data_IF_919929144278
#
_entry.id   IF_919929144278
#
_cell.length_a   1.000
_cell.length_b   1.000
_cell.length_c   1.000
_cell.angle_alpha   90.00
_cell.angle_beta   90.00
_cell.angle_gamma   90.00
#
_symmetry.space_group_name_H-M   'P 1'
#
loop_
_entity.id
_entity.type
_entity.pdbx_description
1 polymer ?
#
# COMPACT_ATOMS: atom_id res chain seq x y z
N UNK A 1 -12.71 23.33 -33.64
CA UNK A 1 -12.32 22.31 -34.84
C UNK A 1 -11.11 21.76 -34.36
N UNK A 2 -11.64 20.44 -34.21
CA UNK A 2 -10.97 19.34 -33.03
C UNK A 2 -10.51 18.56 -34.38
N UNK A 3 -8.83 18.59 -33.67
CA UNK A 3 -8.20 17.58 -34.19
C UNK A 3 -8.34 16.02 -33.94
N UNK A 4 -8.80 15.47 -34.62
CA UNK A 4 -9.12 14.13 -34.40
C UNK A 4 -7.74 13.71 -34.91
N UNK A 5 -6.97 13.39 -34.15
CA UNK A 5 -5.71 12.50 -34.28
C UNK A 5 -6.25 11.08 -34.58
N UNK A 6 -6.10 10.81 -36.13
CA UNK A 6 -7.15 9.32 -36.78
C UNK A 6 -5.94 8.45 -35.82
N UNK A 7 -6.81 7.43 -35.18
CA UNK A 7 -5.85 5.85 -34.50
C UNK A 7 -5.03 5.08 -35.91
N UNK A 8 -4.34 4.59 -35.83
CA UNK A 8 -3.19 4.28 -36.69
C UNK A 8 -4.12 2.97 -37.16
N UNK A 9 -3.95 2.70 -38.20
CA UNK A 9 -4.80 1.52 -39.03
C UNK A 9 -4.13 0.35 -38.22
N UNK A 10 -5.20 -0.82 -38.10
CA UNK A 10 -5.36 -1.96 -37.14
C UNK A 10 -3.92 -2.94 -38.28
N UNK A 11 -3.74 -2.78 -39.71
CA UNK A 11 -3.02 -3.42 -40.16
C UNK A 11 -1.80 -3.10 -40.30
N UNK A 12 -1.50 -1.60 -40.03
CA UNK A 12 -0.40 -0.73 -39.91
C UNK A 12 0.53 -1.64 -38.36
N UNK A 13 -0.35 -1.66 -37.23
CA UNK A 13 -0.08 -2.12 -35.98
C UNK A 13 0.39 -3.70 -35.56
N UNK A 14 -0.46 -4.05 -36.61
CA UNK A 14 0.19 -5.39 -36.46
C UNK A 14 1.36 -6.06 -37.13
N UNK A 15 1.55 -5.10 -38.39
CA UNK A 15 2.92 -5.33 -39.03
C UNK A 15 4.27 -4.64 -38.47
N UNK A 16 3.56 -3.57 -37.45
CA UNK A 16 4.84 -3.39 -36.64
C UNK A 16 5.15 -3.99 -35.52
N UNK A 17 3.99 -4.86 -35.00
CA UNK A 17 3.85 -5.94 -33.88
C UNK A 17 4.49 -7.42 -34.16
N UNK A 18 4.85 -7.55 -35.74
CA UNK A 18 5.46 -8.92 -36.09
C UNK A 18 6.46 -8.38 -36.18
N UNK A 19 6.99 -7.06 -36.75
CA UNK A 19 8.39 -6.55 -37.15
C UNK A 19 9.05 -6.52 -35.85
N UNK A 20 9.08 -6.03 -34.79
CA UNK A 20 9.48 -5.99 -33.12
C UNK A 20 9.42 -7.29 -32.99
N UNK A 21 8.23 -8.38 -32.64
CA UNK A 21 8.68 -9.24 -32.41
C UNK A 21 9.98 -9.97 -32.75
N UNK A 22 10.37 -10.05 -34.43
CA UNK A 22 11.87 -10.77 -34.79
C UNK A 22 13.20 -10.22 -33.82
N UNK A 23 13.23 -9.07 -33.24
CA UNK A 23 14.17 -8.37 -32.70
C UNK A 23 13.84 -8.68 -31.19
N UNK A 24 13.79 -9.54 -30.23
CA UNK A 24 13.41 -10.08 -28.80
C UNK A 24 13.35 -8.60 -28.11
N UNK A 25 12.86 -8.48 -26.88
CA UNK A 25 12.06 -7.26 -26.35
C UNK A 25 13.89 -6.78 -25.39
N UNK A 26 14.52 -6.05 -26.61
CA UNK A 26 15.35 -4.97 -26.28
C UNK A 26 15.46 -4.18 -24.81
N UNK A 27 14.34 -3.37 -24.54
CA UNK A 27 14.37 -2.88 -23.65
C UNK A 27 12.74 -2.89 -23.02
N UNK A 28 12.95 -2.25 -21.72
CA UNK A 28 11.66 -2.73 -21.29
C UNK A 28 10.52 -1.42 -22.22
N UNK A 29 10.96 -0.24 -21.92
CA UNK A 29 10.39 0.20 -23.40
C UNK A 29 9.47 -0.37 -24.23
N UNK A 30 10.58 -0.88 -24.90
CA UNK A 30 9.75 -2.10 -26.15
C UNK A 30 8.96 -2.91 -25.76
N UNK A 31 9.09 -3.35 -24.63
CA UNK A 31 8.35 -4.50 -24.26
C UNK A 31 6.50 -3.63 -23.82
N UNK A 32 6.76 -2.74 -23.02
CA UNK A 32 5.76 -1.36 -22.69
C UNK A 32 5.17 -1.28 -23.95
N UNK A 33 5.66 -0.85 -24.85
CA UNK A 33 5.71 -0.11 -26.48
C UNK A 33 4.18 -1.64 -26.72
N UNK A 34 4.91 -2.73 -27.29
CA UNK A 34 4.49 -3.74 -27.51
C UNK A 34 3.57 -4.38 -26.73
N UNK A 35 3.83 -4.39 -25.65
CA UNK A 35 2.10 -4.43 -24.96
C UNK A 35 0.77 -3.10 -25.34
N UNK A 36 1.10 -1.87 -25.26
CA UNK A 36 0.12 -1.21 -25.68
C UNK A 36 -0.10 -1.30 -26.73
N UNK A 37 0.50 -1.72 -28.11
CA UNK A 37 0.33 -1.90 -29.41
C UNK A 37 -1.04 -3.03 -29.00
N UNK A 38 -0.34 -4.10 -28.40
CA UNK A 38 -1.84 -5.38 -28.76
C UNK A 38 -2.76 -5.06 -28.03
N UNK A 39 -3.05 -4.14 -26.90
CA UNK A 39 -4.08 -3.50 -26.42
C UNK A 39 -4.70 -2.67 -27.45
N UNK A 40 -4.37 -1.80 -28.10
CA UNK A 40 -4.87 -1.40 -29.33
C UNK A 40 -5.38 -2.02 -30.09
N UNK A 41 -4.71 -3.35 -30.50
CA UNK A 41 -5.33 -4.19 -31.44
C UNK A 41 -6.53 -5.00 -31.12
N UNK A 42 -6.37 -5.31 -29.59
CA UNK A 42 -7.92 -6.18 -28.94
C UNK A 42 -9.08 -5.15 -29.22
N UNK A 43 -8.69 -4.20 -28.59
CA UNK A 43 -9.67 -2.55 -28.23
C UNK A 43 -10.44 -2.40 -29.70
N UNK A 44 -9.84 -2.47 -30.70
CA UNK A 44 -10.25 -1.57 -31.55
C UNK A 44 -11.87 -2.63 -32.13
N UNK A 45 -12.53 -1.06 -32.15
CA UNK A 45 -14.24 -1.57 -32.01
C UNK A 45 -14.47 -2.40 -33.50
N UNK A 46 -14.09 -2.06 -34.85
CA UNK A 46 -14.38 -2.72 -35.47
C UNK A 46 -14.26 -4.14 -35.68
N UNK A 47 -13.34 -4.75 -34.54
CA UNK A 47 -12.74 -6.47 -34.53
C UNK A 47 -14.29 -7.03 -34.09
N UNK A 48 -15.38 -6.15 -33.49
CA UNK A 48 -16.19 -6.63 -32.67
C UNK A 48 -17.94 -6.43 -33.68
N UNK A 49 -18.05 -5.30 -33.96
CA UNK A 49 -18.83 -5.24 -35.31
C UNK A 49 -18.32 -5.26 -36.71
N UNK A 50 -17.28 -6.10 -36.96
CA UNK A 50 -17.29 -6.88 -38.48
C UNK A 50 -18.55 -7.99 -38.56
N UNK A 51 -19.09 -7.93 -37.93
CA UNK A 51 -20.41 -9.44 -37.92
C UNK A 51 -22.17 -8.34 -38.16
N UNK A 52 -22.01 -6.95 -37.87
CA UNK A 52 -23.42 -6.13 -38.11
C UNK A 52 -22.92 -6.31 -40.09
N UNK A 53 -24.28 -6.54 -40.34
CA UNK A 53 -24.38 -6.99 -41.60
C UNK A 53 -24.57 -5.39 -42.86
N UNK A 54 -24.17 -4.49 -42.30
CA UNK A 54 -24.42 -3.09 -42.85
C UNK A 54 -23.05 -2.42 -42.90
N UNK A 55 -22.05 -2.81 -43.08
CA UNK A 55 -20.67 -2.45 -43.04
C UNK A 55 -20.04 -2.67 -44.63
N UNK A 56 -19.43 -1.90 -45.40
CA UNK A 56 -19.13 -2.33 -46.66
C UNK A 56 -17.84 -3.13 -46.92
N UNK A 57 -17.73 -4.16 -47.61
CA UNK A 57 -17.44 -5.39 -47.80
C UNK A 57 -16.15 -5.39 -47.73
N UNK A 58 -15.41 -4.36 -48.35
CA UNK A 58 -13.95 -4.25 -48.16
C UNK A 58 -13.26 -4.21 -46.87
N UNK A 59 -13.89 -3.50 -46.15
CA UNK A 59 -13.16 -3.19 -44.96
C UNK A 59 -13.48 -4.42 -43.64
N UNK A 60 -14.64 -4.94 -43.92
CA UNK A 60 -14.77 -6.57 -43.51
C UNK A 60 -14.02 -7.68 -43.57
N UNK A 61 -13.30 -7.59 -44.89
CA UNK A 61 -12.24 -8.61 -45.21
C UNK A 61 -11.27 -8.15 -44.59
N UNK A 62 -10.71 -6.80 -44.38
CA UNK A 62 -9.20 -6.29 -43.94
C UNK A 62 -8.91 -7.01 -42.71
N UNK A 63 -10.41 -6.68 -41.36
CA UNK A 63 -10.22 -6.87 -40.57
C UNK A 63 -10.86 -8.54 -39.85
N UNK A 64 -10.95 -8.88 -40.87
CA UNK A 64 -11.04 -11.08 -40.51
C UNK A 64 -9.68 -11.11 -40.48
N UNK A 65 -9.18 -10.53 -41.82
CA UNK A 65 -7.22 -11.14 -42.49
C UNK A 65 -6.74 -10.89 -40.66
N UNK A 66 -6.72 -9.28 -40.28
CA UNK A 66 -6.11 -9.18 -39.26
C UNK A 66 -6.06 -9.64 -38.09
N UNK A 67 -7.63 -10.21 -37.61
CA UNK A 67 -7.85 -11.04 -36.33
C UNK A 67 -7.37 -12.41 -36.58
N UNK A 68 -7.70 -12.95 -37.41
CA UNK A 68 -7.42 -14.67 -37.86
C UNK A 68 -5.36 -14.34 -37.77
N UNK A 69 -4.89 -13.31 -38.02
CA UNK A 69 -3.68 -13.46 -37.67
C UNK A 69 -3.21 -13.07 -36.28
N UNK A 70 -3.96 -12.17 -35.85
CA UNK A 70 -3.57 -11.73 -34.17
C UNK A 70 -3.97 -12.77 -33.68
N UNK A 71 -4.83 -13.60 -33.56
CA UNK A 71 -5.38 -14.72 -33.01
C UNK A 71 -4.65 -15.57 -33.23
N UNK A 72 -3.59 -15.99 -34.36
CA UNK A 72 -2.30 -16.88 -34.64
C UNK A 72 -0.99 -16.66 -33.64
N UNK A 73 -0.82 -15.33 -33.34
CA UNK A 73 0.39 -14.61 -33.41
C UNK A 73 0.03 -14.46 -31.52
N UNK A 74 -1.21 -14.33 -31.41
CA UNK A 74 -1.11 -14.41 -29.43
C UNK A 74 -0.72 -15.44 -28.63
N UNK A 75 -0.64 -16.60 -28.84
CA UNK A 75 -0.51 -17.66 -27.79
C UNK A 75 1.28 -17.65 -27.66
N UNK A 76 1.74 -17.34 -29.11
CA UNK A 76 3.37 -17.15 -28.94
C UNK A 76 4.07 -15.64 -28.39
N UNK A 77 3.08 -14.56 -28.54
CA UNK A 77 3.26 -13.34 -28.16
C UNK A 77 3.35 -13.49 -26.14
N UNK A 78 2.47 -14.47 -26.47
CA UNK A 78 1.87 -14.68 -24.45
C UNK A 78 3.50 -15.17 -23.85
N UNK A 79 3.46 -16.44 -24.56
CA UNK A 79 4.93 -17.38 -23.99
C UNK A 79 6.06 -16.45 -24.10
N UNK A 80 5.86 -15.46 -24.78
CA UNK A 80 7.93 -15.07 -25.03
C UNK A 80 7.47 -13.66 -24.14
N UNK A 81 6.64 -13.12 -23.90
CA UNK A 81 6.06 -12.03 -23.35
C UNK A 81 6.54 -13.10 -21.63
N UNK A 82 5.88 -13.56 -20.94
CA UNK A 82 6.14 -14.47 -20.33
C UNK A 82 7.22 -14.75 -19.80
N UNK A 83 8.00 -14.86 -20.46
CA UNK A 83 9.40 -15.07 -20.71
C UNK A 83 10.53 -13.81 -19.88
N UNK A 84 10.22 -13.09 -20.63
CA UNK A 84 10.84 -11.91 -20.28
C UNK A 84 10.25 -10.75 -18.87
N UNK A 85 8.99 -11.37 -18.80
CA UNK A 85 8.81 -10.97 -16.99
C UNK A 85 9.39 -11.69 -16.11
N UNK A 86 9.66 -12.80 -16.44
CA UNK A 86 10.55 -13.83 -15.54
C UNK A 86 12.12 -13.22 -15.55
N UNK A 87 12.60 -12.88 -16.77
CA UNK A 87 13.55 -12.62 -17.13
C UNK A 87 14.72 -10.93 -16.14
N UNK A 88 13.45 -10.40 -16.57
CA UNK A 88 13.79 -9.11 -16.28
C UNK A 88 13.09 -8.72 -14.27
N UNK A 89 12.29 -7.52 -14.37
CA UNK A 89 11.82 -7.26 -12.96
C UNK A 89 10.28 -8.00 -13.21
N UNK A 90 9.62 -8.63 -12.66
CA UNK A 90 8.53 -9.11 -12.61
C UNK A 90 7.31 -7.97 -12.46
N UNK A 91 7.40 -7.40 -11.45
CA UNK A 91 6.62 -6.49 -10.88
C UNK A 91 6.54 -5.13 -11.85
N UNK A 92 8.12 -4.79 -12.46
CA UNK A 92 7.46 -3.83 -13.31
C UNK A 92 6.80 -4.05 -14.96
N UNK A 93 7.52 -5.41 -15.07
CA UNK A 93 6.77 -5.98 -16.65
C UNK A 93 5.42 -6.54 -16.58
N UNK A 94 5.11 -6.68 -15.08
CA UNK A 94 3.64 -7.66 -15.10
C UNK A 94 2.38 -6.70 -15.85
N UNK A 95 2.84 -5.61 -15.15
CA UNK A 95 1.45 -4.41 -15.46
C UNK A 95 1.32 -4.38 -17.10
N UNK A 96 1.79 -4.07 -17.85
CA UNK A 96 1.44 -4.53 -19.48
C UNK A 96 1.08 -5.28 -20.08
N UNK A 97 1.67 -6.16 -19.34
CA UNK A 97 1.09 -7.62 -19.96
C UNK A 97 -0.39 -7.95 -19.39
N UNK A 98 -0.39 -7.59 -18.42
CA UNK A 98 -1.77 -8.05 -17.79
C UNK A 98 -3.06 -6.92 -18.81
N UNK A 99 -2.42 -5.75 -18.95
CA UNK A 99 -3.27 -4.94 -19.25
C UNK A 99 -3.76 -5.42 -20.82
N UNK A 100 -2.45 -5.81 -21.89
CA UNK A 100 -3.25 -6.26 -22.90
C UNK A 100 -3.97 -7.67 -22.78
N UNK A 101 -3.78 -8.54 -21.86
CA UNK A 101 -5.00 -9.90 -21.60
C UNK A 101 -6.05 -9.67 -20.82
N UNK A 102 -6.25 -8.60 -20.09
CA UNK A 102 -7.65 -7.46 -19.59
C UNK A 102 -8.31 -7.11 -21.27
N UNK A 103 -7.26 -7.08 -22.49
CA UNK A 103 -8.54 -6.21 -23.30
C UNK A 103 -8.67 -7.27 -24.40
N UNK A 104 -7.96 -8.29 -24.64
CA UNK A 104 -8.43 -9.55 -25.32
C UNK A 104 -9.64 -10.30 -24.47
N UNK A 105 -9.58 -10.19 -23.31
CA UNK A 105 -10.93 -11.10 -22.62
C UNK A 105 -12.30 -10.43 -23.07
N UNK A 106 -12.18 -8.99 -23.28
CA UNK A 106 -13.11 -8.36 -23.10
C UNK A 106 -13.47 -8.57 -24.51
N UNK A 107 -12.65 -8.78 -25.95
CA UNK A 107 -12.95 -9.11 -26.92
C UNK A 107 -13.43 -10.67 -27.40
N UNK A 108 -12.55 -11.51 -26.26
CA UNK A 108 -13.14 -12.60 -26.61
C UNK A 108 -14.19 -13.20 -26.14
N UNK A 109 -15.16 -12.56 -25.14
CA UNK A 109 -16.36 -12.78 -25.17
C UNK A 109 -17.43 -12.88 -25.88
N UNK A 110 -16.86 -12.01 -27.21
CA UNK A 110 -18.09 -11.83 -28.43
C UNK A 110 -17.95 -12.56 -29.90
N UNK A 111 -16.11 -13.12 -29.22
CA UNK A 111 -15.55 -14.12 -30.89
C UNK A 111 -15.71 -15.70 -31.09
N UNK A 112 -15.88 -15.71 -31.94
CA UNK A 112 -15.74 -17.35 -32.73
C UNK A 112 -14.63 -17.75 -32.14
N UNK A 113 -12.98 -16.95 -31.54
CA UNK A 113 -12.21 -17.28 -31.44
C UNK A 113 -11.98 -17.60 -29.90
N UNK A 114 -12.88 -17.25 -29.20
CA UNK A 114 -12.99 -16.88 -27.42
C UNK A 114 -11.89 -18.28 -26.76
N UNK A 115 -12.55 -19.11 -27.29
CA UNK A 115 -12.29 -20.53 -26.49
C UNK A 115 -10.76 -20.68 -26.16
N UNK A 116 -10.10 -20.54 -27.62
CA UNK A 116 -8.07 -20.86 -27.87
C UNK A 116 -7.13 -19.43 -27.30
N UNK A 117 -8.49 -18.07 -26.99
CA UNK A 117 -7.55 -17.09 -26.52
C UNK A 117 -8.01 -16.99 -24.77
N UNK A 118 -8.98 -17.85 -23.92
CA UNK A 118 -9.04 -17.67 -23.19
C UNK A 118 -8.25 -19.15 -22.22
N UNK A 119 -7.76 -19.99 -23.10
CA UNK A 119 -7.01 -21.14 -22.80
C UNK A 119 -5.83 -20.31 -22.77
N UNK A 120 -5.13 -19.05 -23.73
CA UNK A 120 -3.74 -19.04 -23.26
C UNK A 120 -3.69 -17.87 -22.35
N UNK A 121 -4.66 -17.28 -22.35
CA UNK A 121 -5.03 -16.04 -21.31
C UNK A 121 -4.47 -16.60 -19.97
N UNK A 122 -5.38 -17.84 -19.56
CA UNK A 122 -5.35 -18.34 -18.40
C UNK A 122 -3.94 -18.87 -18.15
N UNK A 123 -3.76 -19.54 -18.83
CA UNK A 123 -2.27 -19.98 -18.70
C UNK A 123 -0.66 -19.08 -18.27
N UNK A 124 -1.02 -18.14 -19.21
CA UNK A 124 -0.21 -17.02 -19.33
C UNK A 124 -0.42 -16.30 -17.96
N UNK A 125 -1.46 -16.08 -17.60
CA UNK A 125 -2.18 -15.62 -16.16
C UNK A 125 -1.40 -16.44 -15.21
N UNK A 126 -1.51 -17.52 -14.88
CA UNK A 126 -1.49 -18.17 -13.54
C UNK A 126 0.29 -18.83 -13.65
N UNK A 127 1.07 -18.64 -14.96
CA UNK A 127 2.41 -18.34 -14.84
C UNK A 127 2.91 -17.41 -14.48
N UNK A 128 2.40 -15.81 -14.75
CA UNK A 128 2.54 -14.68 -13.95
C UNK A 128 2.65 -14.52 -12.66
N UNK A 129 1.49 -15.13 -12.15
CA UNK A 129 0.80 -15.09 -10.73
C UNK A 129 2.53 -15.54 -10.36
N UNK A 130 3.00 -16.57 -10.87
CA UNK A 130 3.67 -17.57 -9.97
C UNK A 130 5.35 -17.23 -10.20
N UNK A 131 5.23 -16.19 -11.30
CA UNK A 131 6.79 -15.93 -11.20
C UNK A 131 6.55 -14.58 -10.01
N UNK A 132 5.77 -13.87 -9.94
CA UNK A 132 5.52 -12.69 -8.51
C UNK A 132 5.27 -13.34 -7.47
N UNK A 133 4.63 -14.49 -7.21
CA UNK A 133 4.77 -15.03 -5.91
C UNK A 133 6.47 -15.18 -5.79
N UNK A 134 7.13 -15.97 -6.41
CA UNK A 134 8.43 -16.00 -6.38
C UNK A 134 9.15 -14.93 -6.03
N UNK A 135 8.99 -14.01 -6.71
CA UNK A 135 9.72 -12.34 -6.47
C UNK A 135 9.39 -12.02 -5.43
N UNK A 136 8.55 -11.76 -4.96
CA UNK A 136 7.51 -11.52 -3.59
C UNK A 136 8.10 -12.02 -2.68
N UNK A 137 8.29 -13.48 -2.76
CA UNK A 137 8.62 -14.32 -1.68
C UNK A 137 10.22 -14.12 -1.39
N UNK A 138 11.45 -13.97 -2.43
CA UNK A 138 12.64 -13.59 -2.39
C UNK A 138 12.94 -11.98 -2.09
N UNK A 139 11.98 -11.29 -2.35
CA UNK A 139 11.93 -9.96 -1.40
C UNK A 139 11.85 -9.91 -0.08
N UNK A 140 10.74 -10.56 0.17
CA UNK A 140 10.68 -10.78 1.68
C UNK A 140 11.54 -11.34 2.46
N UNK A 141 12.57 -12.59 1.93
CA UNK A 141 13.64 -13.25 2.24
C UNK A 141 15.12 -12.16 2.53
N UNK A 142 15.19 -11.63 1.43
CA UNK A 142 16.54 -10.79 1.43
C UNK A 142 16.45 -9.18 1.45
N UNK A 143 14.91 -9.08 2.47
CA UNK A 143 15.00 -7.72 2.82
C UNK A 143 15.81 -7.28 4.05
N UNK A 144 16.23 -6.08 4.30
CA UNK A 144 16.90 -5.67 5.02
C UNK A 144 17.00 -4.39 5.29
N UNK A 145 16.34 -3.18 4.42
CA UNK A 145 15.97 -2.16 4.25
C UNK A 145 14.04 -1.98 5.07
N UNK A 146 14.68 -1.14 6.26
CA UNK A 146 14.18 -0.23 7.02
C UNK A 146 12.68 0.45 6.25
N UNK A 147 12.91 1.31 5.62
CA UNK A 147 12.39 1.63 4.57
C UNK A 147 11.79 1.31 3.25
N UNK A 148 10.18 0.71 3.79
CA UNK A 148 9.40 0.61 2.84
C UNK A 148 9.51 0.55 1.44
N UNK A 149 9.22 -0.24 0.40
CA UNK A 149 9.80 0.39 -0.85
C UNK A 149 8.09 0.62 -1.75
N UNK A 150 7.69 1.69 -0.86
CA UNK A 150 6.25 2.11 -1.25
C UNK A 150 5.40 1.77 -2.82
N UNK A 151 6.85 2.69 -3.89
CA UNK A 151 6.31 2.29 -5.26
C UNK A 151 5.87 0.68 -5.79
N UNK A 152 6.95 0.08 -4.62
CA UNK A 152 7.35 -1.58 -5.54
C UNK A 152 6.01 -2.48 -5.01
N UNK A 153 5.62 -1.78 -3.89
CA UNK A 153 4.19 -2.88 -2.87
C UNK A 153 2.68 -1.93 -3.84
N UNK A 154 2.83 -0.70 -4.47
CA UNK A 154 2.06 0.28 -5.08
C UNK A 154 2.23 -0.49 -6.72
N UNK A 155 2.96 -1.28 -7.26
CA UNK A 155 2.52 -2.05 -8.28
C UNK A 155 1.90 -3.44 -7.57
N UNK A 156 2.19 -4.39 -7.02
CA UNK A 156 1.47 -5.35 -6.75
C UNK A 156 0.05 -4.69 -6.80
N UNK A 157 -0.55 -3.36 -6.22
CA UNK A 157 -1.62 -3.56 -5.82
C UNK A 157 -2.81 -3.36 -7.34
N UNK A 158 -1.72 -2.91 -8.11
CA UNK A 158 -2.46 -2.61 -9.62
C UNK A 158 -1.98 -3.82 -10.04
N UNK A 159 -1.59 -4.24 -10.06
CA UNK A 159 -1.31 -5.90 -10.82
C UNK A 159 -2.79 -6.18 -9.89
N UNK A 160 -2.93 -6.84 -8.59
CA UNK A 160 -3.80 -7.58 -8.17
C UNK A 160 -5.20 -6.84 -8.60
N UNK A 161 -5.84 -5.32 -9.01
CA UNK A 161 -6.63 -4.94 -9.43
C UNK A 161 -7.01 -5.74 -11.05
N UNK A 162 -5.98 -5.34 -11.67
CA UNK A 162 -5.45 -5.78 -13.22
C UNK A 162 -5.78 -7.45 -12.76
N UNK A 163 -6.08 -8.14 -12.11
CA UNK A 163 -6.25 -9.64 -12.24
C UNK A 163 -7.34 -9.44 -11.15
N UNK A 164 -8.11 -8.90 -11.17
CA UNK A 164 -9.63 -9.06 -10.25
C UNK A 164 -10.27 -8.51 -11.74
N UNK A 165 -10.04 -7.44 -12.83
CA UNK A 165 -10.48 -7.31 -13.82
C UNK A 165 -10.59 -8.52 -14.78
N UNK A 166 -9.76 -9.00 -14.71
CA UNK A 166 -9.55 -10.05 -15.74
C UNK A 166 -10.39 -11.24 -15.20
N UNK A 167 -10.00 -11.63 -13.84
CA UNK A 167 -11.35 -12.97 -13.58
C UNK A 167 -13.25 -12.15 -13.76
N UNK A 168 -13.03 -11.05 -13.13
CA UNK A 168 -14.42 -10.55 -13.51
C UNK A 168 -15.01 -10.79 -14.74
N UNK A 169 -13.94 -10.77 -15.74
CA UNK A 169 -14.91 -10.84 -17.73
C UNK A 169 -14.28 -12.58 -17.38
N UNK A 170 -13.86 -13.60 -17.01
CA UNK A 170 -13.83 -14.55 -17.45
C UNK A 170 -15.02 -15.11 -16.77
N UNK A 171 -15.96 -15.05 -16.33
CA UNK A 171 -17.31 -15.41 -15.45
C UNK A 171 -17.17 -16.53 -14.94
N UNK A 172 -15.69 -16.09 -13.98
CA UNK A 172 -15.63 -17.16 -12.22
C UNK A 172 -16.20 -16.60 -11.75
N UNK A 173 -17.71 -16.82 -11.60
CA UNK A 173 -18.56 -16.00 -10.32
C UNK A 173 -18.66 -16.38 -9.03
N UNK A 174 -18.25 -17.83 -8.81
CA UNK A 174 -18.50 -18.72 -7.50
C UNK A 174 -17.15 -19.13 -6.41
N UNK A 175 -16.34 -18.12 -6.33
CA UNK A 175 -15.41 -17.99 -4.98
C UNK A 175 -15.68 -16.65 -4.40
N UNK A 176 -16.47 -15.73 -3.43
CA UNK A 176 -16.02 -14.73 -2.31
C UNK A 176 -15.21 -15.37 -1.46
N UNK A 177 -14.07 -14.47 -1.46
CA UNK A 177 -13.38 -14.43 -0.64
C UNK A 177 -12.88 -12.66 0.12
N UNK A 178 -13.47 -13.18 1.43
CA UNK A 178 -13.07 -12.30 2.45
C UNK A 178 -12.00 -12.19 3.10
N UNK A 179 -10.84 -11.23 2.89
CA UNK A 179 -9.78 -11.07 3.44
C UNK A 179 -9.62 -10.01 4.74
N UNK A 180 -9.86 -10.05 5.90
CA UNK A 180 -9.38 -9.09 6.91
C UNK A 180 -9.05 -7.27 6.92
N UNK A 181 -8.29 -7.57 5.53
CA UNK A 181 -7.24 -6.19 5.10
C UNK A 181 -8.26 -5.11 4.15
N UNK A 182 -9.93 -5.45 4.12
CA UNK A 182 -10.62 -4.20 3.02
C UNK A 182 -10.64 -4.73 1.44
N UNK A 183 -9.95 -5.54 1.24
CA UNK A 183 -9.46 -6.24 -0.36
C UNK A 183 -10.91 -7.08 -0.39
N UNK A 184 -12.29 -6.72 -0.36
CA UNK A 184 -12.71 -7.51 -0.81
C UNK A 184 -12.97 -8.40 -2.67
N UNK A 185 -12.42 -9.45 -2.46
CA UNK A 185 -12.46 -9.80 -3.63
C UNK A 185 -13.46 -10.83 -3.95
N UNK A 186 -14.80 -10.74 -4.04
CA UNK A 186 -15.87 -11.45 -4.61
C UNK A 186 -15.59 -12.83 -5.52
N UNK A 187 -14.40 -13.02 -6.18
CA UNK A 187 -14.19 -12.97 -7.83
C UNK A 187 -12.59 -13.95 -7.88
N UNK A 188 -11.81 -14.38 -6.10
CA UNK A 188 -10.66 -14.36 -6.75
C UNK A 188 -9.89 -15.89 -7.36
N UNK A 189 -8.90 -15.98 -8.02
CA UNK A 189 -8.97 -17.69 -8.32
C UNK A 189 -7.61 -17.78 -7.26
N UNK A 190 -7.65 -19.23 -6.55
CA UNK A 190 -6.81 -20.00 -5.47
C UNK A 190 -4.92 -19.26 -5.57
N UNK A 191 -5.02 -18.87 -7.35
CA UNK A 191 -3.39 -18.24 -7.04
C UNK A 191 -3.35 -17.12 -7.31
N UNK A 192 -4.28 -16.12 -7.07
CA UNK A 192 -4.51 -14.82 -6.94
C UNK A 192 -4.67 -14.35 -5.32
N UNK A 193 -5.20 -15.64 -4.90
CA UNK A 193 -5.07 -15.37 -3.15
C UNK A 193 -3.50 -15.72 -2.74
N UNK A 194 -3.36 -17.01 -3.33
CA UNK A 194 -1.21 -16.72 -3.43
C UNK A 194 -0.80 -15.63 -2.95
N UNK A 195 -1.00 -14.23 -4.34
CA UNK A 195 -0.10 -13.65 -4.76
C UNK A 195 -0.78 -12.31 -3.26
N UNK A 196 -1.64 -12.36 -3.38
CA UNK A 196 -2.19 -11.34 -1.96
C UNK A 196 -1.84 -11.61 -0.70
N UNK A 197 -1.73 -12.99 0.05
CA UNK A 197 -1.29 -13.65 0.83
C UNK A 197 0.77 -13.42 0.43
N UNK A 198 1.29 -13.57 -0.09
CA UNK A 198 2.80 -13.56 -0.27
C UNK A 198 2.74 -12.16 -0.09
N UNK A 199 2.24 -10.90 -0.88
CA UNK A 199 2.45 -9.97 -0.28
C UNK A 199 2.28 -9.28 0.90
N UNK A 200 0.95 -9.88 1.61
CA UNK A 200 0.66 -9.42 2.86
C UNK A 200 1.73 -9.81 4.23
N UNK A 201 2.49 -11.30 3.57
CA UNK A 201 3.23 -11.57 4.71
C UNK A 201 4.99 -10.76 3.90
N UNK A 202 5.08 -10.13 3.29
CA UNK A 202 6.22 -8.82 3.16
C UNK A 202 5.72 -7.86 3.56
N UNK A 203 4.34 -7.64 3.27
CA UNK A 203 4.30 -6.30 4.82
C UNK A 203 4.35 -6.55 6.07
N UNK A 204 4.10 -7.87 6.68
CA UNK A 204 4.11 -7.93 7.97
C UNK A 204 5.91 -8.25 8.25
N UNK A 205 6.62 -8.43 7.11
CA UNK A 205 7.69 -8.47 7.20
C UNK A 205 8.74 -7.10 7.61
N UNK A 206 8.07 -6.26 6.88
CA UNK A 206 8.63 -4.51 6.90
C UNK A 206 8.31 -4.51 8.67
N UNK A 207 6.47 -4.65 8.51
CA UNK A 207 6.36 -4.03 9.79
C UNK A 207 7.71 -4.74 11.12
N UNK A 208 7.57 -6.24 11.18
CA UNK A 208 8.03 -6.87 11.67
C UNK A 208 9.98 -6.32 11.98
N UNK A 209 10.56 -5.92 10.88
CA UNK A 209 11.55 -5.17 10.69
C UNK A 209 11.44 -3.76 11.28
N UNK A 210 10.75 -3.27 11.21
CA UNK A 210 10.65 -1.87 11.74
C UNK A 210 10.34 -2.06 13.48
N UNK A 211 9.19 -2.96 13.88
CA UNK A 211 8.58 -3.14 15.11
C UNK A 211 9.15 -3.53 16.08
N UNK A 212 9.31 -4.83 15.17
CA UNK A 212 9.97 -6.12 16.20
C UNK A 212 11.62 -5.75 16.20
N UNK A 213 11.92 -5.65 15.60
CA UNK A 213 13.86 -5.76 15.57
C UNK A 213 14.29 -4.23 15.42
N UNK A 214 13.60 -3.08 15.27
CA UNK A 214 14.32 -2.16 15.74
C UNK A 214 13.74 -0.94 16.77
N UNK A 215 12.11 -1.00 16.54
CA UNK A 215 12.11 0.00 17.30
C UNK A 215 11.33 -0.38 18.88
N UNK A 216 10.98 -1.58 19.07
CA UNK A 216 10.55 -2.04 20.78
C UNK A 216 11.70 -3.26 20.92
N UNK A 217 12.76 -3.46 20.39
CA UNK A 217 13.44 -4.70 20.88
C UNK A 217 14.07 -4.46 21.99
N UNK A 218 14.63 -3.21 22.43
CA UNK A 218 15.00 -2.51 23.78
C UNK A 218 13.59 -2.49 24.38
N UNK A 219 12.49 -2.07 24.08
CA UNK A 219 11.12 -2.13 25.08
C UNK A 219 10.85 -3.34 25.30
N UNK A 220 10.63 -4.70 24.70
CA UNK A 220 10.47 -6.02 24.91
C UNK A 220 11.94 -6.61 25.58
N UNK A 221 12.79 -6.46 25.75
CA UNK A 221 14.57 -7.00 26.32
C UNK A 221 14.75 -6.07 27.36
N UNK A 222 14.03 -4.73 28.07
CA UNK A 222 14.00 -3.86 28.73
C UNK A 222 14.30 -4.55 30.48
N UNK A 223 15.03 -4.69 30.56
CA UNK A 223 15.04 -5.52 32.26
C UNK A 223 14.10 -4.79 32.77
N UNK A 224 13.07 -4.85 33.00
CA UNK A 224 11.97 -4.26 33.41
C UNK A 224 11.85 -4.36 35.18
N UNK A 225 12.65 -5.35 35.90
CA UNK A 225 12.89 -5.52 37.21
C UNK A 225 14.49 -4.94 37.40
N UNK A 226 14.97 -4.47 36.61
CA UNK A 226 16.07 -3.13 37.19
C UNK A 226 15.86 -1.76 37.17
N UNK A 227 16.22 -0.73 37.91
CA UNK A 227 16.60 0.35 38.41
C UNK A 227 17.08 1.15 37.07
N UNK A 228 17.60 -0.01 36.43
CA UNK A 228 18.69 0.82 35.60
C UNK A 228 17.57 1.80 33.40
N UNK A 229 17.80 2.65 33.80
CA UNK A 229 16.72 3.91 33.66
C UNK A 229 17.17 3.88 31.93
N UNK A 230 16.83 3.38 30.40
CA UNK A 230 17.11 3.94 29.29
C UNK A 230 17.15 5.67 29.38
N UNK A 231 17.45 6.47 28.49
CA UNK A 231 17.32 7.65 28.84
C UNK A 231 16.05 8.56 28.30
N UNK A 232 15.47 8.87 29.38
CA UNK A 232 13.70 8.70 28.53
C UNK A 232 14.25 10.49 27.69
N UNK A 233 13.29 10.23 26.48
CA UNK A 233 13.21 11.75 26.42
C UNK A 233 11.77 12.10 26.71
N UNK A 234 11.88 13.50 27.10
CA UNK A 234 10.58 13.92 27.69
C UNK A 234 9.84 13.45 28.92
N UNK A 235 10.68 12.40 29.33
CA UNK A 235 10.11 11.43 30.41
C UNK A 235 9.46 10.08 29.43
N UNK A 236 9.84 9.70 28.41
CA UNK A 236 9.08 8.79 27.64
C UNK A 236 10.11 7.46 26.76
N UNK A 237 10.23 6.45 26.92
CA UNK A 237 10.73 5.99 26.04
C UNK A 237 11.48 6.36 24.57
N UNK A 238 12.79 6.43 24.32
CA UNK A 238 13.10 6.70 22.95
C UNK A 238 12.39 6.08 21.66
N UNK A 239 12.13 5.03 21.98
CA UNK A 239 10.89 4.17 20.91
C UNK A 239 9.79 4.62 20.72
N UNK A 240 9.05 5.11 21.61
CA UNK A 240 8.44 5.92 21.08
C UNK A 240 7.99 6.76 20.06
N UNK A 241 8.92 8.02 20.66
CA UNK A 241 9.08 9.14 19.81
C UNK A 241 10.40 8.70 18.16
N UNK A 242 11.14 7.41 18.59
CA UNK A 242 11.46 6.61 16.97
C UNK A 242 10.38 6.25 16.28
N UNK A 243 9.23 5.71 16.49
CA UNK A 243 8.15 5.23 15.92
C UNK A 243 7.57 6.47 15.67
N UNK A 244 7.02 7.52 15.84
CA UNK A 244 6.27 8.59 15.02
C UNK A 244 7.08 9.28 14.19
N UNK A 245 8.61 9.42 15.05
CA UNK A 245 9.64 10.30 14.03
C UNK A 245 9.58 9.47 12.32
N UNK A 246 9.53 8.07 12.30
CA UNK A 246 9.50 7.84 11.16
C UNK A 246 8.17 7.62 10.50
N UNK A 247 7.41 7.31 10.80
CA UNK A 247 5.61 7.16 10.27
C UNK A 247 5.46 8.84 9.88
N UNK A 248 6.35 9.94 10.47
CA UNK A 248 5.76 11.17 10.04
C UNK A 248 6.68 11.45 8.79
N UNK A 249 7.70 10.82 8.95
CA UNK A 249 8.78 11.06 7.69
C UNK A 249 8.44 10.41 6.57
N UNK A 250 7.71 9.25 6.60
CA UNK A 250 7.05 8.71 5.81
C UNK A 250 5.89 9.21 5.33
N UNK A 251 5.19 9.72 5.86
CA UNK A 251 4.02 10.26 5.57
C UNK A 251 4.27 11.59 4.29
N UNK A 252 4.97 12.44 5.41
CA UNK A 252 5.44 13.35 4.45
C UNK A 252 6.26 13.09 3.07
N UNK A 253 7.35 11.94 2.94
CA UNK A 253 7.78 12.08 1.95
C UNK A 253 6.87 11.17 1.01
N UNK A 254 5.51 10.67 1.34
CA UNK A 254 4.79 10.35 0.30
C UNK A 254 3.92 11.81 -0.31
N UNK A 255 3.40 12.29 0.81
CA UNK A 255 2.57 13.69 0.46
C UNK A 255 2.92 14.62 -0.74
N UNK A 256 4.38 14.50 -0.64
CA UNK A 256 5.21 15.57 -1.74
C UNK A 256 5.37 14.59 -2.64
N UNK A 257 5.84 13.53 -2.83
CA UNK A 257 6.11 12.91 -3.97
C UNK A 257 4.58 12.73 -5.35
N UNK A 258 5.25 13.63 -6.40
CA UNK A 258 4.38 13.89 -7.47
C UNK A 258 3.75 12.80 -8.16
N UNK A 259 4.75 11.77 -8.37
CA UNK A 259 4.45 10.39 -8.80
C UNK A 259 3.40 9.46 -8.10
N UNK A 260 3.12 9.32 -6.54
CA UNK A 260 2.32 8.26 -6.31
C UNK A 260 0.87 8.73 -6.59
N UNK A 261 0.04 7.59 -6.92
CA UNK A 261 -1.17 8.16 -7.15
C UNK A 261 -2.04 7.40 -6.40
N UNK A 262 -1.73 6.60 -5.65
CA UNK A 262 -2.24 5.28 -4.71
C UNK A 262 -1.45 5.48 -3.41
N UNK A 263 -2.39 5.69 -2.53
CA UNK A 263 -1.60 5.70 -1.45
C UNK A 263 -2.04 5.07 0.06
N UNK A 264 -2.37 3.96 -0.42
CA UNK A 264 -3.36 2.45 0.07
C UNK A 264 -1.98 1.52 0.72
N UNK A 265 -0.71 1.87 0.35
CA UNK A 265 0.14 0.69 0.71
C UNK A 265 0.97 1.71 1.91
N UNK A 266 0.71 2.95 1.71
CA UNK A 266 1.62 4.09 2.90
C UNK A 266 0.42 3.89 3.97
N UNK A 267 -0.65 4.26 3.63
CA UNK A 267 -1.81 4.19 4.70
C UNK A 267 -1.43 2.59 5.87
N UNK A 268 -1.55 1.64 4.62
CA UNK A 268 -1.06 0.22 5.28
C UNK A 268 -0.64 0.14 6.29
N UNK A 269 0.95 0.54 5.93
CA UNK A 269 2.51 0.86 6.42
C UNK A 269 1.64 1.53 8.01
N UNK A 270 1.68 3.04 7.88
CA UNK A 270 1.53 3.01 9.00
C UNK A 270 0.40 2.64 9.63
N UNK A 271 -0.63 2.15 9.42
CA UNK A 271 -2.12 1.75 10.25
C UNK A 271 -1.13 0.15 11.12
N UNK A 272 -0.52 -0.87 10.45
CA UNK A 272 0.19 -2.00 10.78
C UNK A 272 1.37 -1.49 12.00
N UNK A 273 1.65 -0.43 11.77
CA UNK A 273 3.23 0.01 13.30
C UNK A 273 2.27 0.79 14.38
N UNK A 274 1.25 1.38 14.10
CA UNK A 274 0.47 1.98 15.09
C UNK A 274 -0.30 0.21 15.31
N UNK A 275 -0.89 -0.05 14.86
CA UNK A 275 -1.46 -1.91 15.70
C UNK A 275 -0.77 -2.79 16.46
N UNK A 276 0.64 -2.86 15.18
CA UNK A 276 2.03 -3.48 16.48
C UNK A 276 2.32 -3.06 17.55
N UNK A 277 2.86 -1.91 17.37
CA UNK A 277 3.39 -1.01 18.48
C UNK A 277 2.33 -0.86 19.50
N UNK A 278 0.78 -0.93 19.80
CA UNK A 278 0.44 -1.01 20.58
C UNK A 278 0.13 -2.56 21.36
N UNK A 279 -0.36 -3.76 20.26
CA UNK A 279 -0.26 -4.76 20.73
C UNK A 279 1.25 -5.36 21.77
N UNK A 280 2.28 -4.89 21.09
CA UNK A 280 3.72 -4.76 21.81
C UNK A 280 4.14 -3.88 23.05
N UNK A 281 3.68 -2.89 23.64
CA UNK A 281 3.39 -2.24 24.80
C UNK A 281 2.10 -2.86 25.38
N UNK A 282 1.00 -3.58 25.14
CA UNK A 282 -0.03 -4.29 25.89
C UNK A 282 0.37 -5.54 26.46
N UNK A 283 1.47 -6.19 25.59
CA UNK A 283 2.05 -7.33 26.02
C UNK A 283 2.98 -7.51 26.81
N UNK A 284 3.74 -5.75 27.39
CA UNK A 284 4.61 -5.87 28.63
C UNK A 284 3.72 -5.55 29.25
N UNK A 285 2.70 -4.95 29.71
CA UNK A 285 1.92 -4.89 30.65
C UNK A 285 1.21 -6.13 31.30
N UNK A 286 0.83 -6.87 30.33
CA UNK A 286 -0.03 -8.20 30.60
C UNK A 286 1.08 -9.18 31.06
N UNK A 287 2.69 -9.19 30.81
CA UNK A 287 3.44 -10.40 30.91
C UNK A 287 4.40 -9.83 31.84
N UNK A 288 4.31 -8.46 32.60
CA UNK A 288 5.60 -8.12 33.16
C UNK A 288 5.02 -8.12 33.99
N UNK A 289 5.85 -8.21 35.73
CA UNK A 289 5.78 -7.73 37.01
C UNK A 289 6.30 -6.61 36.92
N UNK A 290 5.34 -5.07 37.11
CA UNK A 290 6.19 -4.10 37.01
C UNK A 290 6.55 -3.14 38.36
N UNK A 291 7.41 -2.53 38.86
CA UNK A 291 7.56 -1.64 40.12
C UNK A 291 6.93 -0.57 39.83
N UNK A 292 6.28 0.49 41.22
CA UNK A 292 6.18 1.30 41.12
C UNK A 292 6.36 2.55 40.21
N UNK A 293 7.76 2.41 40.21
CA UNK A 293 8.36 3.52 38.68
C UNK A 293 8.10 3.13 37.22
N UNK A 294 7.90 1.69 37.02
CA UNK A 294 7.73 1.30 35.61
C UNK A 294 6.14 1.12 35.61
N UNK A 295 5.34 0.96 36.45
CA UNK A 295 3.93 1.31 35.93
C UNK A 295 3.66 2.64 35.62
N UNK A 296 4.49 3.80 36.10
CA UNK A 296 4.47 4.93 35.64
C UNK A 296 4.65 5.48 34.58
N UNK A 297 6.03 4.73 34.31
CA UNK A 297 6.64 5.01 33.16
C UNK A 297 5.91 4.25 31.94
N UNK A 298 5.40 2.98 31.92
CA UNK A 298 4.07 2.27 30.83
C UNK A 298 3.21 3.37 30.73
N UNK A 299 2.70 3.98 31.78
CA UNK A 299 1.69 5.12 31.42
C UNK A 299 1.32 5.90 30.91
N UNK A 300 2.53 6.37 30.82
CA UNK A 300 2.91 7.53 30.19
C UNK A 300 3.74 7.55 28.80
N UNK A 301 4.43 6.26 28.69
CA UNK A 301 4.76 5.98 27.54
C UNK A 301 3.37 5.46 26.24
N UNK A 302 2.36 5.04 26.82
CA UNK A 302 1.19 4.38 26.60
C UNK A 302 -0.08 5.74 25.90
N UNK A 303 0.12 6.32 26.96
CA UNK A 303 -0.15 7.77 26.48
C UNK A 303 0.25 8.23 25.54
N UNK A 304 1.50 8.89 25.33
CA UNK A 304 1.84 9.51 23.89
C UNK A 304 1.95 8.43 23.14
N UNK A 305 1.49 7.06 22.80
CA UNK A 305 1.51 6.31 22.22
C UNK A 305 0.03 6.70 21.63
N UNK A 306 -0.83 6.31 22.22
CA UNK A 306 -2.18 6.98 21.63
C UNK A 306 -1.97 8.35 20.80
N UNK A 307 -1.55 9.37 21.89
CA UNK A 307 -1.62 10.65 21.15
C UNK A 307 -0.95 10.73 20.04
N UNK A 308 -0.17 9.89 19.56
CA UNK A 308 1.11 10.03 18.55
C UNK A 308 -0.11 8.77 17.17
N UNK A 309 -0.93 7.94 17.88
CA UNK A 309 -1.56 7.25 16.61
C UNK A 309 -2.63 8.17 16.40
N UNK A 310 -3.07 9.28 17.50
CA UNK A 310 -4.14 9.92 17.03
C UNK A 310 -3.83 11.12 15.96
N UNK A 311 -2.92 11.41 15.73
CA UNK A 311 -1.95 12.21 14.99
C UNK A 311 -2.00 12.04 13.52
N UNK A 312 -2.28 10.63 13.45
CA UNK A 312 -2.33 10.05 11.97
C UNK A 312 -4.01 9.69 11.71
N UNK A 313 -4.90 10.04 12.36
CA UNK A 313 -6.38 9.80 12.10
C UNK A 313 -6.74 9.72 10.76
N UNK A 314 -6.07 11.33 10.25
CA UNK A 314 -6.94 11.51 8.72
C UNK A 314 -6.02 10.81 8.08
N UNK A 315 -4.83 10.33 8.44
CA UNK A 315 -4.09 9.47 7.19
C UNK A 315 -4.26 7.72 7.08
N UNK A 316 -4.85 7.04 8.22
CA UNK A 316 -4.95 5.91 8.71
C UNK A 316 -6.02 5.55 7.99
N UNK A 317 -7.15 6.62 7.83
CA UNK A 317 -8.11 6.47 7.17
C UNK A 317 -9.31 5.46 7.64
N UNK A 318 -10.95 4.90 7.09
CA UNK A 318 -11.36 3.91 7.10
C UNK A 318 -11.34 2.82 7.39
N UNK A 319 -10.30 2.32 6.24
CA UNK A 319 -9.56 1.35 5.59
C UNK A 319 -9.68 0.29 6.68
N UNK A 320 -8.75 1.01 7.66
CA UNK A 320 -7.70 0.47 8.51
C UNK A 320 -8.21 0.84 10.13
N UNK A 321 -8.99 1.94 9.92
CA UNK A 321 -8.43 2.59 11.47
C UNK A 321 -9.30 1.12 12.06
N UNK A 322 -10.15 0.57 11.69
CA UNK A 322 -10.70 -0.60 12.54
C UNK A 322 -9.78 -1.43 13.80
N UNK A 323 -8.81 -2.01 12.98
CA UNK A 323 -8.14 -2.70 13.42
C UNK A 323 -6.88 -1.76 14.50
N UNK A 324 -6.86 -0.93 13.83
CA UNK A 324 -5.67 0.24 15.35
C UNK A 324 -6.45 0.34 16.50
N UNK A 325 -7.51 0.47 16.05
CA UNK A 325 -8.60 1.16 17.06
C UNK A 325 -8.81 0.21 18.20
N UNK A 326 -8.82 -1.38 17.97
CA UNK A 326 -8.79 -2.63 18.43
C UNK A 326 -7.69 -2.78 19.29
N UNK A 327 -6.51 -2.63 18.49
CA UNK A 327 -5.59 -2.50 19.55
C UNK A 327 -4.82 -1.32 20.51
N UNK A 328 -5.34 -0.33 20.00
CA UNK A 328 -4.87 0.68 20.96
C UNK A 328 -6.28 0.74 22.39
N UNK A 329 -7.70 -0.13 22.06
CA UNK A 329 -8.36 -0.12 22.79
C UNK A 329 -7.51 -1.48 24.43
N UNK A 330 -7.24 -2.23 22.89
CA UNK A 330 -6.93 -3.60 24.31
C UNK A 330 -5.34 -3.03 25.20
N UNK A 331 -4.20 -1.75 24.33
CA UNK A 331 -3.35 -1.01 25.00
C UNK A 331 -3.76 -0.67 26.53
N UNK A 332 -4.63 0.46 26.36
CA UNK A 332 -5.36 1.13 27.51
C UNK A 332 -5.88 0.28 28.21
N UNK A 333 -6.52 -0.78 28.06
CA UNK A 333 -7.22 -2.22 29.11
C UNK A 333 -5.77 -2.48 29.81
N UNK A 334 -4.57 -3.18 29.35
CA UNK A 334 -3.69 -3.82 29.56
C UNK A 334 -3.15 -2.99 31.03
N UNK A 335 -2.91 -1.92 30.32
CA UNK A 335 -1.67 -0.68 31.05
C UNK A 335 -3.13 -0.16 32.06
N UNK A 336 -3.87 -0.20 31.92
CA UNK A 336 -5.24 0.01 33.17
C UNK A 336 -5.34 -1.17 34.19
N UNK A 337 -4.99 -2.25 33.61
CA UNK A 337 -5.01 -3.30 34.94
C UNK A 337 -3.61 -3.08 35.32
N UNK A 338 -2.28 -3.26 34.87
CA UNK A 338 -1.15 -3.26 34.98
C UNK A 338 -0.92 -2.37 36.46
N UNK A 339 -1.10 -0.74 36.88
CA UNK A 339 -1.01 0.20 36.91
C UNK A 339 -2.38 0.15 38.35
N UNK A 340 -3.24 -0.27 38.05
CA UNK A 340 -4.62 0.53 39.37
C UNK A 340 -4.57 -1.24 40.17
N UNK A 341 -4.53 -1.88 40.07
CA UNK A 341 -4.65 -3.75 40.70
C UNK A 341 -6.09 -3.73 41.61
N UNK A 342 -6.63 -2.78 40.93
CA UNK A 342 -8.21 -3.00 41.82
C UNK A 342 -9.13 -3.29 40.61
N UNK A 343 -9.95 -4.38 41.28
CA UNK A 343 -11.44 -5.45 40.70
C UNK A 343 -12.11 -3.85 40.71
N UNK A 344 -12.75 -3.67 39.54
CA UNK A 344 -13.02 -2.18 39.46
C UNK A 344 -14.98 -2.84 38.90
N UNK A 345 -15.46 -2.19 39.91
CA UNK A 345 -17.03 -1.98 39.05
C UNK A 345 -17.67 -0.70 38.86
N UNK A 346 -18.38 -0.58 37.97
CA UNK A 346 -19.27 0.43 36.80
C UNK A 346 -18.79 0.73 35.65
N UNK A 347 -20.24 0.49 34.95
CA UNK A 347 -19.66 0.44 33.77
C UNK A 347 -20.37 1.71 32.81
N UNK A 348 -19.76 1.92 31.89
CA UNK A 348 -19.66 2.47 30.28
C UNK A 348 -19.12 1.59 29.29
N UNK A 349 -19.72 2.01 28.17
CA UNK A 349 -19.70 0.83 27.07
C UNK A 349 -18.47 1.08 26.14
N UNK A 350 -18.32 0.40 24.84
CA UNK A 350 -17.08 0.04 23.94
C UNK A 350 -17.02 1.31 22.83
N UNK A 351 -18.55 1.54 22.79
CA UNK A 351 -18.53 2.66 21.57
C UNK A 351 -18.44 4.20 22.05
N UNK A 352 -18.97 4.31 22.98
CA UNK A 352 -18.13 5.86 23.76
C UNK A 352 -16.57 5.84 24.05
N UNK A 353 -15.70 4.82 24.41
CA UNK A 353 -14.47 4.70 24.79
C UNK A 353 -13.24 5.04 22.79
N UNK A 354 -14.11 4.01 22.30
CA UNK A 354 -13.61 4.15 21.13
C UNK A 354 -14.02 6.04 20.01
N UNK A 355 -15.20 6.11 20.31
CA UNK A 355 -15.40 7.72 19.61
C UNK A 355 -14.10 8.48 20.06
N UNK A 356 -14.11 8.35 21.73
CA UNK A 356 -12.82 9.16 22.57
C UNK A 356 -11.65 9.46 21.97
N UNK A 357 -11.35 7.63 21.86
CA UNK A 357 -9.61 8.04 20.92
C UNK A 357 -9.65 8.84 19.30
N UNK A 358 -10.51 8.82 19.13
CA UNK A 358 -10.43 9.80 17.46
C UNK A 358 -11.18 10.75 17.74
N UNK A 359 -11.75 11.68 18.54
CA UNK A 359 -12.90 12.62 18.95
C UNK A 359 -11.43 14.12 19.32
N UNK A 360 -10.62 13.66 17.37
CA UNK A 360 -9.35 14.96 17.46
C UNK A 360 -9.82 15.26 16.07
N UNK A 361 -9.67 16.70 16.12
CA UNK A 361 -9.53 17.12 14.44
C UNK A 361 -8.27 16.36 13.54
N UNK A 362 -8.42 15.80 12.20
CA UNK A 362 -7.23 15.67 11.58
C UNK A 362 -6.21 16.26 11.61
N UNK A 363 -4.73 16.14 11.47
CA UNK A 363 -3.69 16.87 11.01
C UNK A 363 -3.81 17.59 9.57
N UNK A 364 -4.04 18.90 9.40
CA UNK A 364 -3.86 19.52 7.98
C UNK A 364 -2.65 19.30 7.72
N UNK A 365 -2.27 19.17 6.47
CA UNK A 365 -1.25 19.38 5.40
C UNK A 365 -0.62 20.43 5.95
N UNK A 366 -0.90 22.21 6.43
CA UNK A 366 -0.11 22.89 6.90
C UNK A 366 0.18 22.82 8.56
N UNK A 367 -0.09 22.16 9.31
CA UNK A 367 0.74 21.49 9.84
C UNK A 367 1.35 20.43 9.93
N UNK A 368 1.07 19.75 9.60
CA UNK A 368 2.82 18.94 9.27
C UNK A 368 3.80 19.73 9.36
N UNK A 369 5.10 19.43 9.94
CA UNK A 369 6.20 20.41 10.02
C UNK A 369 6.74 20.18 8.67
N UNK A 370 7.19 21.14 8.23
CA UNK A 370 7.61 21.30 6.84
C UNK A 370 9.60 20.87 7.01
N UNK A 371 9.82 19.92 5.82
CA UNK A 371 11.23 19.72 6.16
C UNK A 371 12.22 20.98 5.31
N UNK A 372 11.03 22.22 4.96
CA UNK A 372 11.56 23.45 3.92
C UNK A 372 11.87 24.18 4.91
N UNK A 373 10.90 24.89 5.90
CA UNK A 373 11.04 25.84 6.64
C UNK A 373 12.42 26.01 7.60
N UNK A 374 14.04 25.88 6.87
CA UNK A 374 15.05 26.78 7.31
C UNK A 374 15.87 27.24 6.35
N UNK A 375 14.92 28.16 5.39
CA UNK A 375 15.35 29.25 4.79
C UNK A 375 14.58 30.38 4.73
N UNK A 376 15.74 31.26 5.49
CA UNK A 376 15.86 32.60 5.41
C UNK A 376 14.35 33.43 6.12
N UNK A 377 14.68 33.65 7.43
CA UNK A 377 14.34 34.74 8.31
C UNK A 377 15.43 35.69 8.63
N UNK A 378 16.38 35.77 7.53
CA UNK A 378 17.48 36.86 7.85
C UNK A 378 17.49 37.99 6.02
N UNK A 379 17.19 38.87 6.33
CA UNK A 379 16.98 39.76 5.24
C UNK A 379 18.34 39.63 4.66
N UNK A 380 18.23 39.73 3.23
CA UNK A 380 19.47 41.00 2.68
C UNK A 380 19.24 40.57 1.00
N UNK A 381 18.78 41.46 0.29
CA UNK A 381 19.20 41.64 -0.76
C UNK A 381 20.00 41.13 -2.00
N UNK A 382 19.93 40.82 -2.91
CA UNK A 382 20.83 40.25 -4.25
C UNK A 382 22.30 39.12 -3.61
N UNK A 383 21.46 38.27 -4.22
CA UNK A 383 22.32 37.29 -5.39
C UNK A 383 21.45 36.34 -6.43
N UNK A 384 21.36 36.97 -7.64
CA UNK A 384 21.09 35.91 -8.43
C UNK A 384 22.46 35.25 -9.06
N UNK A 385 22.74 33.88 -8.70
CA UNK A 385 22.83 32.85 -9.76
C UNK A 385 23.81 32.15 -8.97
N UNK A 386 23.83 30.69 -9.67
CA UNK A 386 24.79 29.52 -9.10
C UNK A 386 24.60 29.00 -8.04
N UNK A 387 23.76 28.43 -7.40
CA UNK A 387 23.82 27.58 -6.59
C UNK A 387 23.02 25.96 -7.01
N UNK A 388 23.97 25.02 -7.46
CA UNK A 388 23.26 23.81 -7.05
C UNK A 388 22.35 23.17 -5.99
N UNK A 389 21.06 22.80 -6.64
CA UNK A 389 20.36 21.84 -5.84
C UNK A 389 20.71 21.42 -4.60
N UNK A 390 20.65 21.92 -3.45
CA UNK A 390 20.89 21.49 -2.26
C UNK A 390 19.79 21.32 -1.94
N UNK A 391 18.76 20.30 -1.98
CA UNK A 391 17.87 19.56 -1.09
C UNK A 391 18.70 19.36 0.14
N UNK A 392 18.66 19.69 1.28
CA UNK A 392 18.61 19.84 2.70
C UNK A 392 18.17 18.67 3.12
N UNK A 393 18.50 17.82 3.32
CA UNK A 393 18.08 16.33 4.04
C UNK A 393 17.80 17.02 5.66
N UNK A 394 16.80 17.81 5.73
CA UNK A 394 16.35 17.92 6.91
C UNK A 394 15.52 17.18 7.67
N UNK A 395 16.21 16.51 8.29
CA UNK A 395 15.19 15.30 9.24
C UNK A 395 14.44 15.94 9.81
N UNK A 396 13.18 15.51 9.85
CA UNK A 396 11.71 15.47 10.98
C UNK A 396 12.40 15.70 12.55
N UNK A 397 12.62 17.22 12.64
CA UNK A 397 12.22 17.35 14.22
C UNK A 397 10.86 17.31 14.69
N UNK A 398 10.69 15.85 15.04
CA UNK A 398 9.32 16.10 15.86
C UNK A 398 9.34 16.93 17.46
N UNK A 399 8.56 17.59 17.57
CA UNK A 399 8.40 18.83 18.57
C UNK A 399 9.20 19.93 18.46
N UNK A 400 9.15 20.32 17.19
CA UNK A 400 9.25 22.23 16.86
C UNK A 400 8.45 22.69 17.48
N UNK A 401 8.95 23.72 18.07
CA UNK A 401 7.68 24.72 18.71
C UNK A 401 6.51 25.27 17.88
N UNK A 402 6.92 25.18 16.59
CA UNK A 402 5.89 25.34 15.51
C UNK A 402 4.57 24.45 15.52
N UNK A 403 5.34 22.73 15.30
CA UNK A 403 4.53 22.03 15.02
C UNK A 403 3.29 21.26 16.60
N UNK A 404 4.26 21.70 17.69
CA UNK A 404 3.22 21.57 19.08
C UNK A 404 2.47 22.53 19.18
N UNK A 405 2.69 23.84 18.77
CA UNK A 405 1.50 24.83 18.24
C UNK A 405 0.76 25.08 17.48
N UNK A 406 0.33 23.97 16.36
CA UNK A 406 -0.79 23.88 15.13
C UNK A 406 -1.73 23.69 16.34
N UNK A 407 -2.90 23.82 15.78
CA UNK A 407 -3.85 23.97 16.23
C UNK A 407 -4.32 22.02 16.49
N UNK A 408 -4.50 21.54 15.49
CA UNK A 408 -5.05 20.45 15.87
C UNK A 408 -4.07 19.42 16.23
N UNK A 409 -2.92 19.30 16.23
CA UNK A 409 -1.70 18.76 16.94
C UNK A 409 -2.12 19.11 18.54
N UNK A 410 -2.25 20.55 18.94
CA UNK A 410 -2.34 20.68 20.48
C UNK A 410 -4.09 19.92 20.97
N UNK A 411 -4.83 20.33 19.98
CA UNK A 411 -6.19 19.33 20.29
C UNK A 411 -5.35 17.87 20.62
N UNK A 412 -4.79 16.98 19.67
CA UNK A 412 -4.49 15.29 19.68
C UNK A 412 -3.53 14.97 21.12
N UNK A 413 -2.82 16.23 21.44
CA UNK A 413 -2.43 16.37 22.95
C UNK A 413 -3.02 16.22 24.02
N UNK A 414 -4.47 16.19 23.70
CA UNK A 414 -5.24 16.14 24.87
C UNK A 414 -5.44 14.50 25.17
N UNK A 415 -5.14 13.64 26.13
CA UNK A 415 -5.89 12.33 26.54
C UNK A 415 -7.41 12.58 26.04
N UNK A 416 -7.49 10.92 25.83
CA UNK A 416 -9.37 11.33 25.88
C UNK A 416 -10.01 11.29 27.26
N UNK A 417 -11.09 11.94 26.81
CA UNK A 417 -11.64 12.37 28.38
C UNK A 417 -11.97 11.22 29.02
N UNK A 418 -11.55 11.28 30.50
CA UNK A 418 -11.99 9.69 31.37
C UNK A 418 -11.48 9.02 31.14
N UNK A 419 -10.32 8.65 30.48
CA UNK A 419 -9.54 7.15 30.33
C UNK A 419 -8.81 6.71 31.84
N UNK A 420 -8.88 7.96 32.50
CA UNK A 420 -8.58 7.44 33.59
C UNK A 420 -9.60 6.89 34.50
N UNK A 421 -10.86 6.70 34.03
CA UNK A 421 -11.91 6.33 34.29
C UNK A 421 -12.59 5.11 33.97
N UNK A 422 -12.43 4.62 32.59
CA UNK A 422 -12.67 3.65 31.79
C UNK A 422 -12.93 2.40 32.11
N UNK A 423 -13.69 2.01 32.05
CA UNK A 423 -13.96 0.12 32.89
C UNK A 423 -13.87 -0.11 31.39
N UNK A 424 -12.63 -1.45 30.97
CA UNK A 424 -12.59 -1.70 29.51
C UNK A 424 -12.63 -3.29 29.27
N UNK A 425 -13.42 -4.04 30.35
CA UNK A 425 -13.86 -5.29 30.54
C UNK A 425 -15.36 -5.35 29.55
N UNK A 426 -15.53 -4.65 29.48
CA UNK A 426 -17.10 -4.32 28.23
C UNK A 426 -16.98 -4.00 27.10
N UNK A 427 -15.67 -4.20 26.35
CA UNK A 427 -14.76 -3.84 25.36
C UNK A 427 -15.23 -5.06 24.21
N UNK A 428 -15.93 -6.11 24.57
CA UNK A 428 -16.09 -7.27 23.84
C UNK A 428 -17.44 -7.94 23.61
#
# INVERSE_FOLDING_TARGET
MDKYHALPEASYILGRVKGDRSYHYNSRESFEKLCADMVLLWSTPDNGDAFSDDGPQQQKKGNEEVMVELNSLWPSFLKEATLYVAKESPLQSSRSLLEAIVASVEFSVVSKYGGKIAVANTACVEEIIQILVSDICQRKISLSSLIPPLWEMQKVTVIVELLQEYYLFCGDANSTVTTDTGIVSNNASATTVKLIESYNALVDRYIGLFVEEMVFPDYWNLNWSSSSSVILVNGVHPSIYFCFTSMANLVYGWMHRPYLTDNRPCHEIVARVWERGALAIASVAEEKQLSSPREKQIQLDTMHFVLFARMFRGFIGENFSKCVTVALVRLLEAVAKCVRKVETSQSQGFITFEKEIWDVPPIQDLEWPRTDILKNDSNDEEEKKTSTHIVSSGAFIPWCNEFIRASHVKVAQGPPMDWEHTIFQKLH
#
